data_IF_365573789322
#
_entry.id   IF_365573789322
#
_cell.length_a   1.000
_cell.length_b   1.000
_cell.length_c   1.000
_cell.angle_alpha   90.00
_cell.angle_beta   90.00
_cell.angle_gamma   90.00
#
_symmetry.space_group_name_H-M   'P 1'
#
loop_
_entity.id
_entity.type
_entity.pdbx_description
1 polymer ?
#
# COMPACT_ATOMS: atom_id res chain seq x y z
N UNK A 1 2.67 -9.80 -15.69
CA UNK A 1 2.61 -9.49 -14.22
C UNK A 1 1.86 -10.34 -13.75
N UNK A 2 1.75 -10.12 -12.17
CA UNK A 2 0.81 -11.67 -11.45
C UNK A 2 -0.85 -10.64 -11.09
N UNK A 3 -0.74 -9.30 -11.79
CA UNK A 3 -2.29 -8.57 -11.80
C UNK A 3 -2.92 -8.81 -12.83
N UNK A 4 -2.37 -9.11 -14.25
CA UNK A 4 -2.45 -9.33 -15.51
C UNK A 4 -3.92 -10.17 -15.89
N UNK A 5 -3.89 -11.22 -14.91
CA UNK A 5 -4.97 -12.71 -14.99
C UNK A 5 -6.27 -11.67 -14.33
N UNK A 6 -6.49 -10.74 -13.83
CA UNK A 6 -7.60 -10.05 -12.88
C UNK A 6 -8.18 -9.23 -14.16
N UNK A 7 -9.61 -9.46 -14.32
CA UNK A 7 -10.74 -8.47 -15.22
C UNK A 7 -11.20 -7.62 -14.19
N UNK A 8 -11.40 -6.49 -14.15
CA UNK A 8 -11.90 -5.87 -13.16
C UNK A 8 -13.40 -4.97 -14.22
N UNK A 9 -14.57 -5.97 -14.22
CA UNK A 9 -15.43 -5.49 -14.80
C UNK A 9 -17.01 -4.73 -14.03
N UNK A 10 -16.60 -3.42 -14.68
CA UNK A 10 -18.15 -2.27 -14.34
C UNK A 10 -19.24 -2.83 -14.79
N UNK A 11 -20.17 -3.25 -14.47
CA UNK A 11 -21.30 -4.03 -14.30
C UNK A 11 -22.25 -2.47 -14.46
N UNK A 12 -23.16 -1.86 -15.49
CA UNK A 12 -24.16 -1.16 -15.65
C UNK A 12 -23.80 0.42 -14.92
N UNK A 13 -22.54 1.11 -15.00
CA UNK A 13 -22.05 1.82 -14.22
C UNK A 13 -22.84 3.44 -14.57
N UNK A 14 -23.35 4.05 -13.92
CA UNK A 14 -24.10 4.79 -13.76
C UNK A 14 -22.79 6.41 -14.11
N UNK A 15 -22.32 6.48 -13.65
CA UNK A 15 -21.20 7.61 -13.42
C UNK A 15 -20.25 7.51 -14.37
N UNK A 16 -19.67 8.26 -15.33
CA UNK A 16 -18.63 8.26 -16.15
C UNK A 16 -17.44 8.71 -15.53
N UNK A 17 -17.92 9.64 -14.14
CA UNK A 17 -16.34 10.14 -13.56
C UNK A 17 -16.32 9.13 -12.31
N UNK A 18 -17.15 7.86 -12.32
CA UNK A 18 -16.40 6.64 -11.19
C UNK A 18 -15.71 5.64 -12.43
N UNK A 19 -16.29 5.58 -13.36
CA UNK A 19 -15.67 4.57 -14.50
C UNK A 19 -14.41 5.34 -14.51
N UNK A 20 -13.55 6.64 -14.34
CA UNK A 20 -12.44 6.87 -14.76
C UNK A 20 -11.70 7.37 -13.65
N UNK A 21 -12.43 7.24 -12.61
CA UNK A 21 -12.04 6.98 -10.90
C UNK A 21 -11.83 5.56 -10.74
N UNK A 22 -12.29 4.90 -10.94
CA UNK A 22 -11.61 3.24 -11.35
C UNK A 22 -10.77 3.13 -12.34
N UNK A 23 -10.17 3.58 -13.12
CA UNK A 23 -9.43 3.17 -13.89
C UNK A 23 -8.29 3.84 -13.56
N UNK A 24 -8.51 4.86 -12.42
CA UNK A 24 -7.05 5.65 -11.63
C UNK A 24 -6.68 4.33 -11.06
N UNK A 25 -7.69 3.87 -10.08
CA UNK A 25 -7.47 2.78 -8.95
C UNK A 25 -6.83 1.87 -9.58
N UNK A 26 -7.29 1.28 -10.61
CA UNK A 26 -6.52 -0.02 -11.09
C UNK A 26 -5.11 0.60 -11.26
N UNK A 27 -4.95 1.39 -12.49
CA UNK A 27 -3.28 2.15 -12.67
C UNK A 27 -2.90 2.15 -11.33
N UNK A 28 -3.31 2.41 -10.06
CA UNK A 28 -2.32 2.78 -8.73
C UNK A 28 -1.59 1.52 -8.34
N UNK A 29 -2.57 0.75 -8.66
CA UNK A 29 -2.46 -1.13 -8.01
C UNK A 29 -1.74 -1.96 -9.33
N UNK A 30 -1.48 -1.65 -10.14
CA UNK A 30 -1.42 -2.23 -10.88
C UNK A 30 -1.86 -2.94 -11.73
N UNK A 31 -3.31 -2.91 -11.67
CA UNK A 31 -4.21 -3.81 -12.53
C UNK A 31 -4.50 -2.70 -13.76
N UNK A 32 -5.21 -3.23 -14.85
CA UNK A 32 -5.23 -3.07 -16.32
C UNK A 32 -6.11 -3.22 -17.33
N UNK A 33 -6.73 -4.90 -16.59
CA UNK A 33 -8.10 -4.70 -17.14
C UNK A 33 -9.20 -4.40 -16.88
N UNK A 34 -9.60 -3.58 -16.98
CA UNK A 34 -11.09 -2.62 -17.26
C UNK A 34 -11.86 -3.14 -18.23
N UNK A 35 -12.86 -3.49 -17.83
CA UNK A 35 -13.87 -4.07 -18.75
C UNK A 35 -15.59 -3.25 -17.96
N UNK A 36 -15.95 -2.58 -19.26
CA UNK A 36 -17.23 -1.90 -18.69
C UNK A 36 -18.52 -2.36 -19.63
N UNK A 37 -19.37 -2.72 -19.03
CA UNK A 37 -20.79 -3.44 -19.53
C UNK A 37 -21.95 -2.62 -19.29
N UNK A 38 -22.80 -2.70 -20.67
CA UNK A 38 -23.63 -1.75 -20.47
C UNK A 38 -23.68 -0.24 -19.52
N UNK A 39 -22.83 0.55 -20.02
CA UNK A 39 -22.57 1.67 -19.02
C UNK A 39 -24.47 2.51 -19.37
N UNK A 40 -24.54 3.40 -18.04
CA UNK A 40 -26.32 3.44 -18.67
C UNK A 40 -26.10 4.96 -19.11
N UNK A 41 -26.75 5.07 -20.30
CA UNK A 41 -26.99 6.44 -20.97
C UNK A 41 -26.09 6.09 -22.09
N UNK A 42 -25.56 4.81 -22.75
CA UNK A 42 -24.67 4.62 -23.62
C UNK A 42 -25.34 3.21 -24.58
N UNK A 43 -25.23 3.70 -25.43
CA UNK A 43 -25.78 2.60 -26.64
C UNK A 43 -24.73 2.38 -27.54
N UNK A 44 -24.31 0.99 -27.80
CA UNK A 44 -23.60 0.49 -28.33
C UNK A 44 -24.13 0.20 -30.34
N UNK A 45 -24.49 1.38 -30.15
CA UNK A 45 -24.96 1.69 -31.39
C UNK A 45 -23.69 1.34 -32.67
N UNK A 46 -24.22 0.37 -33.89
CA UNK A 46 -23.43 -0.30 -34.51
C UNK A 46 -21.79 0.06 -34.73
N UNK A 47 -20.51 -0.57 -34.94
CA UNK A 47 -19.29 -0.11 -34.50
C UNK A 47 -18.82 0.83 -36.44
N UNK A 48 -19.26 2.26 -36.08
CA UNK A 48 -18.61 3.13 -36.50
C UNK A 48 -19.28 4.73 -36.15
N UNK A 49 -20.51 4.40 -35.58
CA UNK A 49 -21.05 5.91 -34.89
C UNK A 49 -20.22 6.01 -33.44
N UNK A 50 -19.32 6.85 -33.53
CA UNK A 50 -18.53 7.72 -32.89
C UNK A 50 -19.67 8.78 -32.09
N UNK A 51 -20.52 8.23 -31.43
CA UNK A 51 -21.31 9.04 -30.23
C UNK A 51 -20.16 9.21 -29.40
N UNK A 52 -19.94 10.62 -29.72
CA UNK A 52 -19.48 12.14 -29.16
C UNK A 52 -19.97 12.20 -27.59
N UNK A 53 -20.50 10.69 -26.81
CA UNK A 53 -21.42 10.92 -25.99
C UNK A 53 -20.96 12.19 -24.36
N UNK A 54 -21.25 12.67 -24.46
CA UNK A 54 -20.62 13.71 -23.65
C UNK A 54 -20.79 13.04 -22.18
N UNK A 55 -21.08 12.06 -22.11
CA UNK A 55 -21.60 11.25 -21.07
C UNK A 55 -21.44 9.55 -21.14
N UNK A 56 -20.22 9.65 -22.45
CA UNK A 56 -20.12 8.09 -22.36
C UNK A 56 -19.08 7.72 -21.49
N UNK A 57 -18.51 6.40 -21.70
CA UNK A 57 -17.62 5.37 -21.02
C UNK A 57 -16.16 6.38 -20.84
N UNK A 58 -15.62 6.60 -21.92
CA UNK A 58 -15.10 7.58 -22.12
C UNK A 58 -15.01 9.10 -22.67
N UNK A 59 -15.66 9.85 -21.48
CA UNK A 59 -15.99 11.33 -21.48
C UNK A 59 -15.02 12.19 -21.27
N UNK A 60 -15.21 13.18 -21.27
CA UNK A 60 -13.98 14.39 -20.71
C UNK A 60 -14.00 14.08 -19.20
N UNK A 61 -15.47 13.83 -18.39
CA UNK A 61 -15.61 13.89 -16.83
C UNK A 61 -14.82 12.53 -16.68
N UNK A 62 -15.38 11.10 -17.31
CA UNK A 62 -14.43 10.26 -17.40
C UNK A 62 -12.51 10.12 -17.54
N UNK A 63 -12.18 10.68 -18.03
CA UNK A 63 -10.68 11.73 -18.32
C UNK A 63 -10.28 12.03 -17.35
N UNK A 64 -11.01 13.14 -16.80
CA UNK A 64 -10.35 14.33 -15.80
C UNK A 64 -10.56 13.65 -14.60
N UNK A 65 -11.58 12.63 -14.06
CA UNK A 65 -11.24 11.63 -12.84
C UNK A 65 -10.21 10.41 -12.88
N UNK A 66 -10.13 10.18 -13.99
CA UNK A 66 -8.97 8.95 -14.27
C UNK A 66 -7.64 9.61 -13.94
N UNK A 67 -7.14 10.88 -14.25
CA UNK A 67 -5.65 11.50 -14.33
C UNK A 67 -4.58 10.85 -15.08
N UNK A 68 -3.59 10.19 -14.19
CA UNK A 68 -2.98 9.52 -15.13
C UNK A 68 -3.42 8.12 -15.24
N UNK A 69 -4.37 7.55 -15.01
CA UNK A 69 -4.80 6.13 -15.64
C UNK A 69 -6.09 6.45 -16.97
N UNK A 70 -5.82 7.27 -17.34
CA UNK A 70 -6.00 7.45 -18.75
C UNK A 70 -5.70 6.30 -19.89
N UNK A 71 -4.41 6.02 -19.75
CA UNK A 71 -3.94 4.75 -20.52
C UNK A 71 -4.98 3.77 -20.57
N UNK A 72 -4.97 3.10 -19.04
CA UNK A 72 -5.90 2.39 -18.35
C UNK A 72 -7.63 2.16 -19.23
N UNK A 73 -7.86 3.59 -18.81
CA UNK A 73 -9.38 4.51 -19.32
C UNK A 73 -9.35 3.84 -21.01
N UNK A 74 -8.23 4.51 -21.69
CA UNK A 74 -8.25 3.94 -23.01
C UNK A 74 -8.39 2.53 -23.65
N UNK A 75 -7.75 1.92 -22.94
CA UNK A 75 -7.84 0.21 -22.86
C UNK A 75 -8.45 -0.41 -22.65
N UNK A 76 -9.29 -0.05 -21.75
CA UNK A 76 -11.06 -0.69 -21.19
C UNK A 76 -11.72 -1.10 -22.26
N UNK A 77 -12.19 -1.84 -22.19
CA UNK A 77 -12.87 -2.67 -23.44
C UNK A 77 -14.47 -2.54 -22.91
N UNK A 78 -15.35 -2.46 -23.91
CA UNK A 78 -16.77 -1.90 -23.37
C UNK A 78 -17.75 -3.28 -24.68
N UNK A 79 -18.49 -4.10 -23.45
CA UNK A 79 -18.93 -5.14 -24.02
C UNK A 79 -20.54 -4.90 -23.47
N UNK A 80 -21.87 -5.41 -24.75
CA UNK A 80 -22.75 -5.33 -24.29
C UNK A 80 -23.72 -6.51 -23.68
N UNK A 81 -23.05 -7.29 -22.67
CA UNK A 81 -23.54 -8.18 -21.69
C UNK A 81 -22.36 -8.19 -21.17
N UNK A 82 -22.70 -9.09 -19.76
CA UNK A 82 -22.25 -10.10 -18.77
C UNK A 82 -21.17 -11.43 -19.65
N UNK A 83 -21.78 -11.75 -20.16
CA UNK A 83 -21.59 -12.80 -21.22
C UNK A 83 -20.50 -12.41 -22.26
N UNK A 84 -20.66 -11.28 -22.68
CA UNK A 84 -19.28 -11.36 -23.61
C UNK A 84 -17.86 -10.70 -22.92
N UNK A 85 -18.56 -9.88 -22.08
CA UNK A 85 -17.31 -9.54 -20.78
C UNK A 85 -16.55 -10.81 -19.97
N UNK A 86 -17.28 -12.36 -19.84
CA UNK A 86 -16.75 -12.62 -18.88
C UNK A 86 -16.16 -14.30 -20.12
N UNK A 87 -16.58 -14.03 -21.66
CA UNK A 87 -16.35 -15.31 -22.34
C UNK A 87 -15.16 -15.97 -21.69
N UNK A 88 -13.51 -14.85 -21.88
CA UNK A 88 -12.82 -15.75 -21.29
C UNK A 88 -11.98 -16.01 -20.19
N UNK A 89 -12.76 -15.91 -19.39
CA UNK A 89 -12.91 -15.58 -17.78
C UNK A 89 -12.75 -17.33 -17.38
N UNK A 90 -12.06 -17.67 -16.46
CA UNK A 90 -12.34 -19.35 -15.86
C UNK A 90 -13.10 -18.80 -14.45
N UNK A 91 -12.81 -18.03 -13.70
CA UNK A 91 -13.27 -17.82 -12.40
C UNK A 91 -14.25 -16.48 -12.59
N UNK A 92 -15.31 -16.19 -11.93
CA UNK A 92 -16.49 -15.08 -11.75
C UNK A 92 -16.73 -15.06 -10.12
N UNK A 93 -16.33 -13.38 -9.92
CA UNK A 93 -15.95 -13.03 -8.46
C UNK A 93 -17.27 -11.97 -7.87
N UNK A 94 -18.50 -12.12 -7.69
CA UNK A 94 -19.36 -11.07 -7.78
C UNK A 94 -18.76 -10.24 -6.13
N UNK A 95 -19.33 -9.02 -6.52
CA UNK A 95 -18.81 -8.28 -5.31
C UNK A 95 -20.34 -7.71 -4.40
N UNK A 96 -20.20 -7.61 -3.26
CA UNK A 96 -21.69 -7.13 -2.55
C UNK A 96 -21.06 -6.40 -0.94
N UNK A 97 -22.63 -5.61 -1.11
CA UNK A 97 -22.14 -5.02 0.49
C UNK A 97 -23.52 -5.23 1.76
N UNK A 98 -24.59 -6.31 0.62
CA UNK A 98 -25.65 -6.70 1.18
C UNK A 98 -25.65 -7.72 1.60
N UNK A 99 -26.60 -8.29 2.95
CA UNK A 99 -26.64 -9.31 3.10
C UNK A 99 -28.21 -10.21 2.75
N UNK A 100 -28.11 -11.43 2.73
CA UNK A 100 -29.18 -12.46 2.27
C UNK A 100 -28.68 -13.99 2.21
N UNK A 101 -30.05 -14.58 1.54
CA UNK A 101 -30.00 -15.84 1.67
C UNK A 101 -28.65 -16.38 0.74
N UNK A 102 -28.31 -15.67 -0.61
CA UNK A 102 -27.77 -16.05 -1.67
C UNK A 102 -26.51 -15.18 -1.76
N UNK A 103 -25.99 -14.45 -0.10
CA UNK A 103 -25.05 -14.13 0.15
C UNK A 103 -23.96 -14.27 1.21
N UNK A 104 -24.79 -15.50 1.89
CA UNK A 104 -24.53 -15.60 3.50
C UNK A 104 -22.64 -16.01 3.73
N UNK A 105 -22.43 -16.84 2.03
CA UNK A 105 -21.33 -16.99 1.67
C UNK A 105 -20.09 -16.42 1.32
N UNK A 106 -20.49 -14.45 0.75
CA UNK A 106 -19.66 -13.97 0.90
C UNK A 106 -18.38 -13.38 1.80
N UNK A 107 -17.27 -13.74 1.44
CA UNK A 107 -16.26 -13.78 2.09
C UNK A 107 -15.39 -12.48 1.94
N UNK A 108 -14.64 -11.92 3.23
CA UNK A 108 -14.09 -10.75 3.51
C UNK A 108 -13.04 -10.66 1.69
N UNK A 109 -12.60 -9.62 1.75
CA UNK A 109 -11.72 -9.39 0.40
C UNK A 109 -10.66 -9.51 0.57
N UNK A 110 -9.82 -9.54 2.27
CA UNK A 110 -8.41 -9.32 2.61
C UNK A 110 -8.51 -11.17 2.45
N UNK A 111 -9.09 -12.12 3.23
CA UNK A 111 -8.61 -13.26 2.94
C UNK A 111 -9.59 -14.14 1.16
N UNK A 112 -10.40 -13.55 0.44
CA UNK A 112 -10.54 -13.85 -0.61
C UNK A 112 -9.26 -13.53 -1.38
N UNK A 113 -8.59 -12.31 -0.92
CA UNK A 113 -7.53 -12.06 -2.89
C UNK A 113 -6.16 -13.02 -2.35
N UNK A 114 -6.12 -13.66 -1.07
CA UNK A 114 -4.66 -14.73 -0.83
C UNK A 114 -4.90 -15.82 -1.46
N UNK A 115 -6.18 -16.03 -1.82
CA UNK A 115 -6.84 -17.11 -2.42
C UNK A 115 -6.93 -16.99 -3.48
N UNK A 116 -7.48 -15.68 -4.33
CA UNK A 116 -7.90 -15.78 -5.88
C UNK A 116 -6.01 -15.48 -6.21
N UNK A 117 -5.41 -14.82 -5.87
CA UNK A 117 -4.19 -14.42 -6.05
C UNK A 117 -2.76 -16.06 -6.43
N UNK A 118 -3.49 -16.53 -5.44
CA UNK A 118 -2.90 -18.29 -5.68
C UNK A 118 -3.52 -18.79 -7.06
N UNK A 119 -4.66 -18.76 -7.23
CA UNK A 119 -5.26 -19.14 -8.45
C UNK A 119 -5.16 -18.60 -9.81
N UNK A 120 -4.46 -16.85 -9.41
CA UNK A 120 -4.53 -16.45 -11.19
C UNK A 120 -3.33 -17.06 -11.58
N UNK A 121 -2.56 -17.73 -11.29
CA UNK A 121 -1.33 -18.66 -11.85
C UNK A 121 -1.65 -19.19 -12.91
N UNK A 122 -3.08 -19.68 -12.49
CA UNK A 122 -3.36 -20.86 -13.52
C UNK A 122 -4.88 -20.18 -14.15
N UNK A 123 -5.31 -19.20 -13.85
CA UNK A 123 -6.64 -19.10 -13.84
C UNK A 123 -6.89 -17.64 -14.41
N UNK A 124 -8.26 -17.60 -15.25
CA UNK A 124 -8.42 -15.77 -15.65
C UNK A 124 -9.87 -15.36 -15.04
N UNK A 125 -9.18 -14.66 -14.08
CA UNK A 125 -10.24 -14.31 -13.14
C UNK A 125 -10.85 -13.09 -13.35
N UNK A 126 -12.17 -12.58 -13.43
CA UNK A 126 -13.25 -11.53 -13.09
C UNK A 126 -13.77 -11.24 -11.61
N UNK A 127 -13.61 -9.79 -11.77
CA UNK A 127 -14.21 -9.53 -10.82
C UNK A 127 -15.25 -8.18 -11.18
N UNK A 128 -16.74 -8.51 -10.37
CA UNK A 128 -17.80 -7.92 -10.87
C UNK A 128 -18.10 -7.09 -10.22
N UNK A 129 -18.51 -5.71 -10.51
CA UNK A 129 -19.00 -4.79 -9.44
C UNK A 129 -20.69 -4.18 -10.27
N UNK A 130 -21.33 -3.98 -9.29
CA UNK A 130 -22.42 -3.80 -9.82
C UNK A 130 -22.90 -2.35 -10.21
N UNK A 131 -23.80 -1.76 -10.54
CA UNK A 131 -24.17 -0.46 -10.18
C UNK A 131 -24.25 0.16 -8.69
N UNK A 132 -23.91 1.88 -9.29
CA UNK A 132 -23.85 2.01 -7.77
C UNK A 132 -25.33 1.98 -6.42
N UNK A 133 -26.35 2.04 -6.93
CA UNK A 133 -27.49 2.46 -6.33
C UNK A 133 -28.21 0.70 -6.15
N UNK A 134 -28.05 0.31 -6.93
CA UNK A 134 -28.56 -2.01 -6.41
C UNK A 134 -27.82 -2.71 -5.96
N UNK A 135 -26.47 -2.26 -6.94
CA UNK A 135 -25.33 -3.87 -6.96
C UNK A 135 -25.78 -5.04 -7.78
N UNK A 136 -25.44 -5.68 -7.60
CA UNK A 136 -25.64 -7.17 -8.33
C UNK A 136 -26.94 -7.18 -7.99
N UNK A 137 -27.82 -7.36 -8.79
CA UNK A 137 -29.25 -9.07 -8.28
C UNK A 137 -28.56 -10.61 -8.37
N UNK A 138 -29.87 -10.89 -7.71
CA UNK A 138 -29.93 -12.31 -7.54
C UNK A 138 -29.51 -13.24 -8.84
N UNK A 139 -30.07 -12.61 -9.57
CA UNK A 139 -30.09 -13.29 -11.34
C UNK A 139 -28.31 -13.28 -11.82
N UNK A 140 -27.64 -11.70 -11.31
CA UNK A 140 -26.90 -11.41 -11.77
C UNK A 140 -24.89 -11.71 -11.08
N UNK A 141 -25.95 -12.65 -9.74
CA UNK A 141 -24.86 -13.37 -9.19
C UNK A 141 -24.89 -14.91 -9.50
N UNK A 142 -25.92 -15.55 -10.01
CA UNK A 142 -25.71 -16.51 -10.33
C UNK A 142 -24.91 -16.99 -11.54
N UNK A 143 -24.26 -16.00 -11.94
CA UNK A 143 -23.19 -15.63 -12.88
C UNK A 143 -21.52 -16.21 -12.21
N UNK A 144 -21.67 -15.68 -10.89
CA UNK A 144 -20.55 -15.95 -9.81
C UNK A 144 -20.61 -17.25 -9.38
N UNK A 145 -19.05 -17.84 -9.09
CA UNK A 145 -19.05 -18.87 -8.50
C UNK A 145 -18.43 -18.59 -7.35
N UNK A 146 -17.86 -17.42 -7.08
CA UNK A 146 -17.75 -16.97 -5.43
C UNK A 146 -18.19 -15.71 -5.30
N UNK A 147 -18.36 -15.30 -4.05
CA UNK A 147 -18.51 -13.49 -3.71
C UNK A 147 -18.13 -13.57 -2.46
N UNK A 148 -17.65 -12.19 -2.78
CA UNK A 148 -16.76 -10.83 -1.92
C UNK A 148 -17.12 -10.08 -1.14
N UNK A 149 -17.43 -9.67 -0.22
CA UNK A 149 -17.44 -8.74 0.41
C UNK A 149 -16.23 -7.44 1.08
N UNK A 150 -16.45 -6.37 0.83
CA UNK A 150 -15.76 -5.72 1.67
C UNK A 150 -16.41 -5.34 2.92
N UNK A 151 -15.44 -5.12 4.59
CA UNK A 151 -16.40 -5.14 5.61
C UNK A 151 -16.43 -3.68 5.46
N UNK A 152 -17.49 -2.82 6.05
CA UNK A 152 -18.19 -1.68 6.57
C UNK A 152 -18.18 -1.73 7.26
N UNK A 153 -19.03 -0.27 7.74
CA UNK A 153 -19.83 0.44 8.76
C UNK A 153 -21.53 -0.36 9.14
N UNK A 154 -21.87 -1.35 9.71
CA UNK A 154 -23.44 -1.72 9.52
C UNK A 154 -24.29 -0.59 9.35
N UNK A 155 -23.73 0.45 9.63
CA UNK A 155 -24.96 1.64 9.90
C UNK A 155 -25.18 2.10 8.01
N UNK A 156 -24.29 1.87 7.45
CA UNK A 156 -23.69 2.17 5.92
C UNK A 156 -22.49 1.51 4.98
N UNK A 157 -23.19 0.29 4.84
CA UNK A 157 -22.49 -1.01 3.66
C UNK A 157 -21.97 -0.31 2.42
N UNK A 158 -22.97 1.09 1.86
CA UNK A 158 -22.10 0.73 0.78
C UNK A 158 -21.26 1.81 0.05
N UNK A 159 -20.63 1.12 -0.47
CA UNK A 159 -19.15 2.00 -0.76
C UNK A 159 -19.49 2.54 -2.46
N UNK A 160 -18.66 4.03 -2.64
CA UNK A 160 -18.46 4.08 -3.78
C UNK A 160 -17.86 2.96 -5.01
N UNK A 161 -18.63 3.29 -6.36
CA UNK A 161 -17.94 1.72 -6.75
C UNK A 161 -16.62 1.79 -7.54
N UNK A 162 -15.74 3.12 -7.49
CA UNK A 162 -14.75 3.50 -7.40
C UNK A 162 -13.66 3.04 -6.95
N UNK A 163 -14.19 3.29 -4.86
CA UNK A 163 -13.64 2.85 -4.04
C UNK A 163 -13.52 1.30 -3.17
N UNK A 164 -14.77 0.93 -3.93
CA UNK A 164 -15.19 -0.82 -3.78
C UNK A 164 -13.74 -1.39 -4.81
N UNK A 165 -13.42 -0.83 -6.17
CA UNK A 165 -12.71 -0.84 -7.13
C UNK A 165 -11.05 -0.70 -6.24
N UNK A 166 -11.06 0.16 -5.53
CA UNK A 166 -9.25 0.63 -5.01
C UNK A 166 -9.31 -0.37 -3.78
N UNK A 167 -10.20 -1.11 -3.05
CA UNK A 167 -9.73 -1.91 -2.00
C UNK A 167 -9.86 -2.92 -2.36
N UNK A 168 -10.43 -3.37 -3.28
CA UNK A 168 -10.42 -5.24 -3.58
C UNK A 168 -9.04 -5.05 -4.99
N UNK A 169 -8.49 -3.78 -5.25
CA UNK A 169 -7.44 -3.99 -6.31
C UNK A 169 -6.60 -3.85 -5.53
N UNK A 170 -6.28 -2.90 -4.41
CA UNK A 170 -5.39 -2.84 -3.37
C UNK A 170 -5.16 -4.48 -2.14
N UNK A 171 -6.00 -5.37 -2.15
CA UNK A 171 -6.01 -5.98 -1.32
C UNK A 171 -5.26 -7.12 -2.33
N UNK A 172 -6.04 -7.10 -3.65
CA UNK A 172 -4.84 -8.32 -4.81
C UNK A 172 -3.61 -8.03 -5.16
N UNK A 173 -3.11 -6.65 -4.83
CA UNK A 173 -1.90 -6.41 -4.96
C UNK A 173 -1.00 -6.10 -3.93
N UNK A 174 -1.69 -6.54 -2.49
CA UNK A 174 -0.99 -7.08 -0.98
C UNK A 174 -0.32 -8.71 -1.33
N UNK A 175 -1.84 -9.53 -1.69
CA UNK A 175 -1.81 -10.42 -1.93
C UNK A 175 -0.90 -11.32 -2.56
N UNK A 176 -1.01 -10.56 -3.82
CA UNK A 176 0.08 -11.08 -4.86
C UNK A 176 2.01 -10.70 -4.98
N UNK A 177 2.30 -9.98 -3.46
CA UNK A 177 3.22 -9.13 -3.67
C UNK A 177 3.88 -8.21 -4.45
N UNK A 178 2.94 -7.69 -5.12
CA UNK A 178 3.02 -6.43 -6.11
C UNK A 178 3.42 -5.68 -5.58
N UNK A 179 3.18 -5.23 -4.39
CA UNK A 179 3.11 -4.05 -3.95
C UNK A 179 4.62 -3.65 -4.01
N UNK A 180 5.03 -2.13 -4.16
CA UNK A 180 6.15 -1.57 -3.76
C UNK A 180 6.73 -2.14 -2.65
N UNK A 181 7.88 -2.21 -2.15
CA UNK A 181 8.71 -2.74 -1.11
C UNK A 181 8.77 -1.21 -0.28
N UNK A 182 8.25 -0.77 0.73
CA UNK A 182 8.57 -0.06 1.63
C UNK A 182 9.68 -0.72 2.15
N UNK A 183 10.41 0.63 2.84
CA UNK A 183 11.33 0.13 3.60
C UNK A 183 11.61 -0.12 4.98
N UNK A 184 11.84 -1.28 5.15
CA UNK A 184 11.97 -2.53 6.45
C UNK A 184 12.03 -1.21 7.75
N UNK A 185 11.50 -2.23 8.64
CA UNK A 185 12.20 -1.32 9.81
C UNK A 185 13.52 -1.68 9.81
N UNK A 186 13.89 -0.44 10.33
CA UNK A 186 15.41 -0.37 10.19
C UNK A 186 16.35 -1.19 11.33
N UNK A 187 17.26 -1.89 10.91
CA UNK A 187 18.23 -3.23 11.78
C UNK A 187 18.86 -1.97 12.77
N UNK A 188 18.19 -2.76 13.96
CA UNK A 188 18.99 -2.86 15.47
C UNK A 188 20.46 -3.18 15.43
N UNK A 189 21.56 -2.35 16.69
CA UNK A 189 22.34 -2.67 16.42
C UNK A 189 22.62 -4.29 17.56
N UNK A 190 23.21 -5.30 17.59
CA UNK A 190 23.21 -5.88 18.36
C UNK A 190 23.74 -5.78 19.60
N UNK A 191 22.76 -6.40 20.75
CA UNK A 191 23.12 -5.82 22.13
C UNK A 191 24.03 -6.19 22.60
N UNK A 192 25.39 -7.08 22.00
CA UNK A 192 26.97 -6.80 22.64
C UNK A 192 27.57 -5.62 22.37
N UNK A 193 27.23 -4.68 20.79
CA UNK A 193 27.75 -3.59 20.52
C UNK A 193 27.36 -2.55 21.21
N UNK A 194 26.04 -2.63 21.47
CA UNK A 194 25.41 -1.77 22.41
C UNK A 194 25.89 -1.47 23.88
N UNK A 195 26.43 -2.80 24.27
CA UNK A 195 26.67 -2.61 25.93
C UNK A 195 28.59 -2.35 25.73
N UNK A 196 29.10 -2.38 24.26
CA UNK A 196 30.36 -1.80 24.19
C UNK A 196 30.48 -0.39 24.42
N UNK A 197 29.64 0.05 23.72
CA UNK A 197 28.98 1.55 23.42
C UNK A 197 29.30 2.51 24.77
N UNK A 198 28.24 1.49 25.36
CA UNK A 198 27.80 1.99 27.01
C UNK A 198 28.90 1.71 28.21
N UNK A 199 29.65 0.98 27.73
CA UNK A 199 31.36 0.67 28.67
C UNK A 199 31.88 1.98 28.57
N UNK A 200 32.20 2.17 27.20
CA UNK A 200 33.02 3.42 27.06
C UNK A 200 32.45 4.22 26.92
N UNK A 201 31.43 4.70 27.08
CA UNK A 201 30.37 5.88 27.25
C UNK A 201 30.75 6.27 28.60
N UNK A 202 30.64 5.44 29.76
CA UNK A 202 30.66 5.36 31.35
C UNK A 202 32.34 5.52 31.03
N UNK A 203 33.32 4.95 30.48
CA UNK A 203 34.73 5.86 30.86
C UNK A 203 34.70 7.11 30.63
N UNK A 204 34.56 7.41 29.78
CA UNK A 204 34.34 8.84 28.69
C UNK A 204 33.91 9.86 29.53
N UNK A 205 32.59 9.29 30.55
CA UNK A 205 31.59 10.34 31.63
C UNK A 205 32.33 10.39 32.75
N UNK A 206 32.70 9.06 33.09
CA UNK A 206 34.05 9.03 34.08
C UNK A 206 35.13 9.74 34.46
N UNK A 207 35.70 10.04 33.18
CA UNK A 207 36.77 10.57 33.05
C UNK A 207 36.87 11.68 32.86
N UNK A 208 35.42 12.58 32.68
CA UNK A 208 35.57 14.33 32.70
C UNK A 208 35.09 14.39 34.13
N UNK A 209 34.75 13.49 35.09
CA UNK A 209 34.05 13.70 36.35
C UNK A 209 32.45 14.29 36.48
N UNK A 210 31.57 13.35 35.00
CA UNK A 210 30.39 13.99 35.13
C UNK A 210 29.72 12.67 35.88
N UNK A 211 30.65 11.39 35.92
CA UNK A 211 29.43 10.04 36.58
C UNK A 211 30.89 10.09 38.04
N UNK A 212 30.80 9.60 38.96
CA UNK A 212 31.46 9.40 39.90
C UNK A 212 31.99 7.52 39.76
N UNK A 213 32.65 7.86 40.70
CA UNK A 213 33.96 6.50 39.96
C UNK A 213 33.30 5.27 40.99
N UNK A 214 32.35 5.65 41.96
CA UNK A 214 32.38 4.39 42.70
C UNK A 214 30.75 4.17 42.42
N UNK A 215 30.07 4.79 41.45
CA UNK A 215 28.59 4.68 41.44
C UNK A 215 28.23 5.23 40.19
N UNK A 216 28.62 5.03 38.98
CA UNK A 216 28.20 4.81 37.80
C UNK A 216 27.05 4.73 37.16
N UNK A 217 26.33 3.48 37.98
CA UNK A 217 25.39 2.52 37.20
C UNK A 217 23.98 3.66 37.12
N UNK A 218 23.44 4.08 38.19
CA UNK A 218 22.60 4.78 38.18
C UNK A 218 22.47 5.85 36.90
N UNK A 219 23.32 6.70 36.34
CA UNK A 219 23.32 7.52 35.00
C UNK A 219 22.76 6.57 33.55
N UNK A 220 24.02 5.47 34.07
CA UNK A 220 24.36 4.59 32.73
C UNK A 220 23.11 3.45 32.70
N UNK A 221 22.71 3.22 33.55
CA UNK A 221 20.95 2.75 33.39
C UNK A 221 19.65 3.36 33.00
N UNK A 222 19.98 5.10 33.37
CA UNK A 222 18.93 5.84 32.75
C UNK A 222 19.30 5.97 30.90
N UNK A 223 20.85 6.18 30.74
CA UNK A 223 20.86 6.09 29.20
C UNK A 223 21.04 5.17 28.93
N UNK A 224 21.19 3.88 29.21
CA UNK A 224 20.07 2.68 28.73
C UNK A 224 19.27 2.57 27.95
N UNK A 225 18.35 2.64 28.99
CA UNK A 225 16.87 3.06 28.83
C UNK A 225 16.63 4.33 28.01
N UNK A 226 16.89 5.19 27.96
CA UNK A 226 16.53 6.19 27.09
C UNK A 226 17.14 5.88 25.31
N UNK A 227 18.28 5.32 25.37
CA UNK A 227 18.84 4.92 23.75
C UNK A 227 18.01 3.42 23.70
N UNK A 228 17.65 2.59 24.14
CA UNK A 228 16.90 1.40 24.34
C UNK A 228 15.17 1.67 23.66
N UNK A 229 14.81 2.79 24.34
CA UNK A 229 13.51 3.00 23.28
C UNK A 229 12.99 2.69 22.40
N UNK A 230 13.71 3.11 21.17
CA UNK A 230 13.48 3.23 19.52
C UNK A 230 14.61 2.02 19.02
N UNK A 231 15.39 1.65 20.22
CA UNK A 231 16.80 0.67 19.19
C UNK A 231 17.74 1.36 19.14
N UNK A 232 19.23 1.15 18.84
CA UNK A 232 20.04 2.28 18.10
C UNK A 232 20.69 1.25 16.79
N UNK A 233 20.41 1.97 16.05
CA UNK A 233 21.35 2.19 14.65
C UNK A 233 22.35 1.32 14.92
N UNK A 234 23.25 0.87 13.68
CA UNK A 234 24.61 0.95 13.82
C UNK A 234 25.07 1.89 13.57
N UNK A 235 24.52 3.29 12.76
CA UNK A 235 25.18 4.41 12.57
C UNK A 235 24.84 4.80 13.80
N UNK A 236 23.99 5.25 14.42
CA UNK A 236 24.06 5.80 15.81
C UNK A 236 24.97 5.28 16.73
N UNK A 237 24.98 4.31 16.39
CA UNK A 237 26.10 3.52 17.57
C UNK A 237 27.42 3.86 17.34
N UNK A 238 27.56 4.25 16.09
CA UNK A 238 29.21 4.60 15.46
C UNK A 238 29.05 5.94 16.37
N UNK A 239 28.15 7.09 15.98
CA UNK A 239 28.13 8.28 16.30
C UNK A 239 28.24 8.27 17.92
N UNK A 240 28.04 7.62 18.78
CA UNK A 240 27.78 7.40 19.97
C UNK A 240 29.38 7.10 20.38
N UNK A 241 29.85 6.10 20.00
CA UNK A 241 31.05 5.91 20.13
C UNK A 241 32.39 6.68 19.71
N UNK A 242 32.02 7.34 18.31
CA UNK A 242 32.56 8.57 18.31
C UNK A 242 32.62 9.90 19.20
N UNK A 243 31.60 10.21 19.92
CA UNK A 243 31.56 11.02 20.74
C UNK A 243 32.14 10.57 22.38
N UNK A 244 32.37 9.14 22.37
CA UNK A 244 33.00 8.66 24.18
C UNK A 244 34.37 8.66 23.96
N UNK A 245 34.75 8.06 22.58
CA UNK A 245 36.45 8.28 22.48
C UNK A 245 36.79 9.90 22.06
N UNK A 246 35.95 10.65 21.27
CA UNK A 246 36.19 12.29 21.54
C UNK A 246 36.58 12.42 23.10
N UNK A 247 35.70 12.38 23.87
CA UNK A 247 35.85 12.91 25.01
C UNK A 247 37.03 12.35 26.06
N UNK A 248 37.07 10.85 25.64
CA UNK A 248 38.59 10.26 26.33
C UNK A 248 39.42 10.70 25.62
N UNK A 249 39.77 10.77 24.48
CA UNK A 249 40.59 11.63 23.72
C UNK A 249 41.27 13.41 24.24
N UNK A 250 40.33 13.89 24.41
CA UNK A 250 40.14 15.06 25.44
C UNK A 250 40.87 14.83 26.63
N UNK A 251 40.07 14.24 27.22
CA UNK A 251 40.78 14.32 29.03
C UNK A 251 41.81 13.84 29.48
N UNK A 252 42.76 12.63 27.92
CA UNK A 252 43.90 12.87 28.49
C UNK A 252 44.95 13.78 28.19
N UNK A 253 44.94 14.27 26.74
CA UNK A 253 45.79 15.17 26.09
C UNK A 253 45.39 15.95 25.06
N UNK A 254 44.24 15.51 24.75
CA UNK A 254 43.51 16.15 23.08
C UNK A 254 43.51 17.45 23.90
N UNK A 255 43.14 18.14 24.98
CA UNK A 255 43.08 19.76 25.20
C UNK A 255 44.15 20.79 24.75
N UNK A 256 45.73 20.37 24.31
CA UNK A 256 46.65 20.53 24.48
C UNK A 256 46.92 21.01 23.35
N UNK A 257 46.12 19.80 22.48
CA UNK A 257 46.37 20.04 20.73
C UNK A 257 45.46 20.41 20.09
N UNK A 258 44.35 21.12 21.08
CA UNK A 258 43.45 21.65 20.34
C UNK A 258 43.80 22.94 20.73
N UNK A 259 44.60 23.36 21.64
CA UNK A 259 44.61 25.26 21.63
C UNK A 259 46.15 25.34 21.11
N UNK A 260 46.47 24.34 20.35
CA UNK A 260 47.82 24.45 19.37
C UNK A 260 47.30 24.93 18.00
N UNK A 261 46.11 23.64 17.69
CA UNK A 261 45.45 23.95 16.47
C UNK A 261 44.92 24.94 16.16
N UNK A 262 44.03 25.21 17.52
CA UNK A 262 43.62 26.70 17.28
C UNK A 262 44.21 27.98 17.33
N UNK A 263 45.40 28.23 17.65
CA UNK A 263 46.77 28.89 17.43
C UNK A 263 46.97 29.13 15.76
N UNK A 264 47.00 28.04 15.47
CA UNK A 264 47.52 27.88 14.30
C UNK A 264 46.89 27.99 12.90
N UNK A 265 45.11 28.05 13.59
CA UNK A 265 44.47 27.80 12.39
C UNK A 265 44.08 27.11 11.20
N UNK A 266 44.32 25.91 11.99
CA UNK A 266 44.32 24.39 11.52
C UNK A 266 42.90 23.76 11.67
N UNK A 267 42.34 23.52 10.86
CA UNK A 267 40.69 22.96 11.13
C UNK A 267 40.68 21.56 11.83
N UNK A 268 40.07 21.17 13.09
CA UNK A 268 39.69 20.59 13.61
C UNK A 268 38.99 19.02 12.65
N UNK A 269 39.52 18.34 12.62
CA UNK A 269 38.84 17.41 12.17
C UNK A 269 38.72 15.96 13.04
#
# INVERSE_FOLDING_TARGET
>A
MPLDHFAFVLFKPKSPGNIGAAARALKNMGCRDLRIVQPAGFHIANAGERTRARQGPRSDDAKTMAVHGRDVLAAATIHPGLDSALADRTLVVGTTARAGLYRKEAQPVREASHELSALSGANRIALIFGPEDRGLTNEELKLCQRLITIPTAPEYPSLNLAQAVMIVAYELMLASGAARELPLPQQWARVPEVDAMLARMAQALIAIGFLPEDNPDHIMFALRTILGREGLRPRELDIMNGIASQILWFSKSGHDTLTRKRVSGKKLR
#
